data_IF_370038463019
#
_entry.id   IF_370038463019
#
_cell.length_a   1.000
_cell.length_b   1.000
_cell.length_c   1.000
_cell.angle_alpha   90.00
_cell.angle_beta   90.00
_cell.angle_gamma   90.00
#
_symmetry.space_group_name_H-M   'P 1'
#
loop_
_entity.id
_entity.type
_entity.pdbx_description
1 polymer ?
#
# COMPACT_ATOMS: atom_id res chain seq x y z
N UNK A 1 -19.32 -33.27 -9.32
CA UNK A 1 -18.57 -31.84 -9.48
C UNK A 1 -17.03 -32.07 -10.02
N UNK A 2 -16.73 -31.80 -10.90
CA UNK A 2 -15.04 -32.25 -11.10
C UNK A 2 -14.34 -30.88 -9.76
N UNK A 3 -13.12 -31.33 -9.08
CA UNK A 3 -12.57 -30.29 -8.60
C UNK A 3 -12.52 -29.19 -8.52
N UNK A 4 -11.86 -28.84 -9.66
CA UNK A 4 -11.63 -27.46 -10.19
C UNK A 4 -13.12 -26.44 -9.88
N UNK A 5 -14.22 -27.05 -10.41
CA UNK A 5 -15.12 -26.43 -9.95
C UNK A 5 -16.03 -26.11 -8.65
N UNK A 6 -15.25 -26.58 -7.98
CA UNK A 6 -15.16 -25.96 -6.44
C UNK A 6 -14.75 -25.21 -6.58
N UNK A 7 -13.66 -24.52 -6.71
CA UNK A 7 -13.00 -23.29 -6.52
C UNK A 7 -13.30 -22.15 -7.35
N UNK A 8 -13.78 -22.57 -8.70
CA UNK A 8 -14.37 -21.50 -9.31
C UNK A 8 -16.10 -20.87 -8.71
N UNK A 9 -16.60 -21.94 -8.02
CA UNK A 9 -18.17 -21.99 -7.00
C UNK A 9 -17.53 -20.74 -5.71
N UNK A 10 -16.34 -20.95 -5.04
CA UNK A 10 -15.89 -20.54 -3.96
C UNK A 10 -15.43 -18.91 -4.59
N UNK A 11 -14.76 -18.87 -5.80
CA UNK A 11 -14.32 -17.35 -6.02
C UNK A 11 -15.73 -16.75 -6.53
N UNK A 12 -16.70 -17.12 -7.29
CA UNK A 12 -18.02 -16.99 -7.46
C UNK A 12 -18.84 -16.13 -6.39
N UNK A 13 -18.85 -17.04 -5.30
CA UNK A 13 -19.31 -16.55 -4.02
C UNK A 13 -19.03 -15.32 -3.74
N UNK A 14 -17.69 -15.59 -3.83
CA UNK A 14 -16.74 -14.29 -3.00
C UNK A 14 -16.78 -13.01 -3.92
N UNK A 15 -17.15 -12.88 -4.94
CA UNK A 15 -16.93 -12.20 -5.74
C UNK A 15 -15.10 -11.67 -6.09
N UNK A 16 -14.30 -13.05 -5.97
CA UNK A 16 -13.11 -12.86 -6.21
C UNK A 16 -12.54 -12.51 -7.76
N UNK A 17 -11.61 -11.44 -7.25
CA UNK A 17 -11.08 -10.73 -8.70
C UNK A 17 -9.95 -11.57 -9.54
N UNK A 18 -9.86 -12.30 -8.94
CA UNK A 18 -8.55 -13.48 -9.30
C UNK A 18 -9.00 -14.89 -9.33
N UNK A 19 -10.36 -14.77 -9.28
CA UNK A 19 -11.15 -15.92 -9.91
C UNK A 19 -11.01 -17.46 -9.27
N UNK A 20 -10.71 -18.52 -10.09
CA UNK A 20 -10.34 -19.57 -9.06
C UNK A 20 -8.87 -20.42 -8.68
N UNK A 21 -8.02 -19.17 -9.60
CA UNK A 21 -6.54 -19.36 -9.09
C UNK A 21 -6.26 -18.69 -7.97
N UNK A 22 -6.84 -17.16 -7.69
CA UNK A 22 -7.31 -16.53 -6.07
C UNK A 22 -7.34 -17.69 -4.59
N UNK A 23 -8.13 -18.53 -5.05
CA UNK A 23 -8.75 -19.48 -4.12
C UNK A 23 -7.66 -20.58 -4.43
N UNK A 24 -6.84 -20.94 -5.49
CA UNK A 24 -6.04 -21.96 -5.68
C UNK A 24 -4.55 -21.34 -4.96
N UNK A 25 -4.12 -20.01 -5.30
CA UNK A 25 -3.33 -19.65 -3.87
C UNK A 25 -3.53 -19.33 -2.76
N UNK A 26 -4.52 -19.10 -2.05
CA UNK A 26 -4.90 -18.99 -0.63
C UNK A 26 -4.71 -20.85 -0.35
N UNK A 27 -5.19 -21.46 -0.73
CA UNK A 27 -4.54 -23.10 -0.46
C UNK A 27 -3.38 -23.45 -0.30
N UNK A 28 -2.52 -23.30 -1.34
CA UNK A 28 -1.17 -23.85 -1.63
C UNK A 28 -0.61 -22.87 -0.56
N UNK A 29 -0.49 -21.49 -0.62
CA UNK A 29 -0.01 -20.85 0.93
C UNK A 29 -0.33 -21.48 2.48
N UNK A 30 -1.82 -21.56 2.69
CA UNK A 30 -2.06 -22.80 3.96
C UNK A 30 -1.37 -24.48 3.72
N UNK A 31 -1.36 -24.92 2.73
CA UNK A 31 -0.53 -26.03 2.61
C UNK A 31 1.29 -25.73 3.02
N UNK A 32 1.70 -25.21 2.45
CA UNK A 32 3.46 -24.95 2.31
C UNK A 32 3.40 -24.49 3.76
N UNK A 33 2.77 -23.44 4.63
CA UNK A 33 3.42 -22.25 5.16
C UNK A 33 1.93 -22.68 6.42
N UNK A 34 1.05 -23.41 6.83
CA UNK A 34 0.06 -23.64 7.64
C UNK A 34 0.53 -24.05 8.79
N UNK A 35 0.01 -23.63 9.89
CA UNK A 35 -1.31 -22.79 10.05
C UNK A 35 -0.82 -21.63 10.26
N UNK A 36 -1.28 -20.32 9.60
CA UNK A 36 -1.23 -19.01 9.53
C UNK A 36 -2.34 -18.24 9.97
N UNK A 37 -1.77 -17.13 10.64
CA UNK A 37 -2.98 -15.94 10.97
C UNK A 37 -3.06 -15.37 9.83
N UNK A 38 -4.59 -15.19 9.42
CA UNK A 38 -5.48 -14.87 8.53
C UNK A 38 -4.51 -13.35 7.53
N UNK A 39 -3.95 -12.47 8.55
CA UNK A 39 -3.37 -11.35 7.83
C UNK A 39 -1.99 -11.52 7.25
N UNK A 40 -1.21 -13.20 7.73
CA UNK A 40 -0.07 -12.96 7.28
C UNK A 40 -0.54 -13.62 5.70
N UNK A 41 -1.42 -14.74 6.18
CA UNK A 41 -1.59 -15.49 4.34
C UNK A 41 -2.29 -14.37 3.37
N UNK A 42 -3.27 -13.09 3.85
CA UNK A 42 -3.41 -11.88 3.00
C UNK A 42 -2.29 -11.45 2.38
N UNK A 43 -1.14 -11.27 3.52
CA UNK A 43 -0.01 -10.51 2.71
C UNK A 43 0.60 -11.17 1.96
N UNK A 44 1.20 -12.71 1.89
CA UNK A 44 1.62 -13.89 1.50
C UNK A 44 0.71 -13.46 0.31
N UNK A 45 -0.44 -14.39 -0.11
CA UNK A 45 -1.45 -14.45 -1.09
C UNK A 45 -1.59 -13.02 -2.07
N UNK A 46 -1.17 -11.67 -1.22
CA UNK A 46 -1.55 -10.67 -2.11
C UNK A 46 -2.97 -10.11 -1.85
N UNK A 47 -3.88 -10.40 -1.05
CA UNK A 47 -5.00 -10.22 -1.18
C UNK A 47 -5.78 -9.34 -0.33
N UNK A 48 -6.59 -8.43 -0.35
CA UNK A 48 -6.83 -7.61 0.72
C UNK A 48 -7.17 -8.56 1.83
N UNK A 49 -7.22 -8.41 3.36
CA UNK A 49 -7.63 -9.42 4.19
C UNK A 49 -9.28 -9.59 4.24
N UNK A 50 -10.22 -8.40 4.51
CA UNK A 50 -11.43 -8.97 4.13
C UNK A 50 -11.79 -9.73 2.62
N UNK A 51 -11.27 -9.85 2.28
CA UNK A 51 -10.82 -10.49 0.82
C UNK A 51 -11.07 -11.78 0.82
N UNK A 52 -10.08 -12.26 1.84
CA UNK A 52 -8.78 -13.42 2.35
C UNK A 52 -9.91 -14.06 3.31
N UNK A 53 -10.27 -13.61 4.14
CA UNK A 53 -11.75 -13.37 5.19
C UNK A 53 -12.81 -13.95 4.05
N UNK A 54 -13.42 -13.72 3.55
CA UNK A 54 -14.49 -14.06 2.44
C UNK A 54 -14.22 -15.82 2.19
N UNK A 55 -12.91 -15.67 1.19
CA UNK A 55 -12.81 -16.97 0.99
C UNK A 55 -12.89 -18.03 2.13
N UNK A 56 -11.93 -17.55 3.22
CA UNK A 56 -11.91 -18.50 4.09
C UNK A 56 -13.14 -19.40 4.72
N UNK A 57 -14.23 -18.37 4.90
CA UNK A 57 -15.03 -18.19 5.41
C UNK A 57 -15.70 -19.80 4.46
N UNK A 58 -15.91 -19.66 2.90
CA UNK A 58 -16.62 -20.84 2.42
C UNK A 58 -15.51 -22.23 2.03
N UNK A 59 -13.99 -21.87 1.86
CA UNK A 59 -13.35 -22.97 2.58
C UNK A 59 -13.40 -23.77 3.27
N UNK A 60 -14.11 -23.26 5.09
CA UNK A 60 -14.49 -23.77 5.82
C UNK A 60 -15.86 -24.23 5.54
N UNK A 61 -16.64 -23.27 5.09
CA UNK A 61 -18.27 -24.52 4.36
C UNK A 61 -18.08 -25.71 3.81
N UNK A 62 -16.76 -25.59 2.64
CA UNK A 62 -16.58 -26.51 1.59
C UNK A 62 -15.38 -27.72 2.84
N UNK A 63 -15.58 -27.91 4.01
CA UNK A 63 -14.48 -28.69 4.67
C UNK A 63 -13.31 -28.68 4.31
N UNK A 64 -13.04 -28.12 3.42
CA UNK A 64 -11.16 -27.43 2.99
C UNK A 64 -10.50 -27.26 4.39
N UNK A 65 -10.80 -26.13 4.95
CA UNK A 65 -10.02 -25.87 6.04
C UNK A 65 -10.72 -25.90 7.57
N UNK A 66 -9.82 -26.28 8.39
CA UNK A 66 -10.57 -26.53 9.83
C UNK A 66 -11.08 -25.05 10.57
N UNK A 67 -12.02 -24.83 11.47
CA UNK A 67 -12.19 -23.96 12.01
C UNK A 67 -11.72 -23.18 13.09
N UNK A 68 -10.95 -22.51 13.59
CA UNK A 68 -9.96 -21.73 14.31
C UNK A 68 -9.66 -20.92 14.49
N UNK A 69 -8.70 -20.06 14.90
CA UNK A 69 -8.26 -18.88 15.33
C UNK A 69 -7.09 -18.42 13.95
N UNK A 70 -6.48 -19.77 13.78
CA UNK A 70 -5.65 -20.15 12.20
C UNK A 70 -6.23 -19.78 11.04
N UNK A 71 -5.40 -19.88 9.80
CA UNK A 71 -5.71 -20.61 8.64
C UNK A 71 -5.42 -21.84 8.30
N UNK A 72 -5.68 -22.98 8.79
CA UNK A 72 -5.39 -24.41 8.85
C UNK A 72 -6.09 -25.20 7.64
N UNK A 73 -5.32 -25.91 6.97
CA UNK A 73 -5.84 -27.23 6.09
C UNK A 73 -6.12 -28.66 7.16
N UNK A 74 -7.75 -28.93 6.83
CA UNK A 74 -8.37 -30.20 7.51
C UNK A 74 -7.90 -31.16 6.39
N UNK A 75 -8.14 -32.32 7.01
CA UNK A 75 -7.27 -33.82 6.39
C UNK A 75 -8.09 -33.73 4.95
N UNK A 76 -9.41 -33.27 4.54
CA UNK A 76 -10.01 -33.38 3.28
C UNK A 76 -8.78 -32.19 2.38
N UNK A 77 -9.04 -30.90 2.81
CA UNK A 77 -8.00 -29.92 2.51
C UNK A 77 -6.89 -30.46 1.61
N UNK A 78 -5.88 -31.00 2.44
CA UNK A 78 -4.74 -31.84 2.84
C UNK A 78 -5.00 -32.25 1.50
N UNK A 79 -5.82 -33.09 1.48
CA UNK A 79 -5.57 -34.38 0.32
C UNK A 79 -6.35 -33.50 -0.91
N UNK A 80 -6.92 -32.75 -1.03
CA UNK A 80 -7.66 -31.54 -2.06
C UNK A 80 -6.42 -31.13 -2.76
N UNK A 81 -5.30 -30.19 -1.93
CA UNK A 81 -4.03 -29.26 -2.48
C UNK A 81 -3.25 -31.08 -3.09
N UNK A 82 -3.46 -32.20 -2.51
CA UNK A 82 -2.12 -33.19 -3.30
C UNK A 82 -3.00 -33.43 -4.67
N UNK A 83 -3.90 -33.88 -4.68
CA UNK A 83 -4.74 -34.84 -5.50
C UNK A 83 -5.88 -33.70 -7.02
N UNK A 84 -6.00 -32.64 -6.20
CA UNK A 84 -6.12 -32.01 -7.48
C UNK A 84 -5.86 -30.78 -7.88
N UNK A 85 -4.98 -30.43 -6.56
CA UNK A 85 -3.84 -28.93 -7.30
C UNK A 85 -2.29 -29.76 -7.20
N UNK A 86 -2.15 -30.74 -7.66
CA UNK A 86 -0.76 -31.52 -7.79
C UNK A 86 0.13 -31.20 -6.57
N UNK A 87 -0.32 -30.63 -5.66
CA UNK A 87 1.09 -30.32 -4.73
C UNK A 87 1.99 -31.10 -3.84
N UNK A 88 3.10 -31.00 -4.30
CA UNK A 88 4.29 -32.30 -3.70
C UNK A 88 5.38 -31.59 -3.03
N UNK A 89 5.68 -30.57 -2.99
CA UNK A 89 6.76 -29.64 -2.24
C UNK A 89 6.71 -30.13 -0.41
N UNK A 90 8.15 -31.21 -0.48
CA UNK A 90 8.33 -30.96 0.97
C UNK A 90 8.71 -30.30 1.76
N UNK A 91 9.68 -29.27 1.06
CA UNK A 91 10.35 -28.21 1.37
C UNK A 91 10.68 -27.17 0.73
N UNK A 92 10.33 -26.01 1.68
CA UNK A 92 10.44 -24.64 1.39
C UNK A 92 12.07 -24.04 1.01
N UNK A 93 12.68 -23.77 0.05
CA UNK A 93 13.95 -23.24 0.40
C UNK A 93 13.78 -21.50 0.36
N UNK A 94 13.48 -21.05 0.48
CA UNK A 94 12.66 -19.59 0.52
C UNK A 94 13.89 -18.85 1.58
N UNK A 95 14.74 -18.21 1.64
CA UNK A 95 15.32 -17.66 2.47
C UNK A 95 14.43 -16.87 4.04
N UNK A 96 15.10 -17.31 4.84
CA UNK A 96 14.15 -17.26 6.36
C UNK A 96 14.34 -15.82 6.83
N UNK A 97 15.46 -14.77 6.33
CA UNK A 97 15.92 -13.55 6.26
C UNK A 97 15.05 -12.89 6.05
N UNK A 98 14.95 -13.06 4.56
CA UNK A 98 13.90 -12.20 3.94
C UNK A 98 13.04 -12.37 2.96
N UNK A 99 12.47 -13.57 3.08
CA UNK A 99 11.63 -14.29 2.77
C UNK A 99 10.82 -13.90 1.38
N UNK A 100 12.23 -14.10 0.68
CA UNK A 100 12.32 -13.81 -0.91
C UNK A 100 12.74 -12.44 -1.40
N UNK A 101 12.59 -11.07 -0.06
CA UNK A 101 12.31 -10.22 -0.68
C UNK A 101 13.39 -9.56 -1.22
N UNK A 102 14.45 -9.71 -0.57
CA UNK A 102 16.34 -9.86 -0.61
C UNK A 102 16.75 -8.65 -0.18
N UNK A 103 16.25 -8.18 1.03
CA UNK A 103 16.23 -6.56 1.57
C UNK A 103 16.21 -6.78 3.12
N UNK A 104 17.37 -7.07 3.32
CA UNK A 104 17.62 -7.32 5.16
C UNK A 104 18.01 -6.02 6.00
N UNK A 105 17.07 -5.66 6.86
CA UNK A 105 17.95 -5.04 8.01
C UNK A 105 18.61 -5.51 9.20
N UNK A 106 19.91 -5.70 9.02
CA UNK A 106 20.95 -6.33 9.74
C UNK A 106 21.07 -5.22 10.93
N UNK A 107 21.62 -6.03 11.54
CA UNK A 107 21.74 -5.37 13.08
C UNK A 107 22.88 -4.32 13.33
N UNK A 108 23.65 -3.77 12.31
CA UNK A 108 24.39 -2.61 12.48
C UNK A 108 23.42 -1.30 12.18
N UNK A 109 21.97 -1.65 11.42
CA UNK A 109 21.02 -0.91 11.45
C UNK A 109 19.59 -1.10 11.77
N UNK A 110 20.14 -2.19 12.51
CA UNK A 110 18.57 -2.42 13.45
C UNK A 110 17.94 -1.10 14.36
N UNK A 111 18.67 -0.38 14.74
CA UNK A 111 18.26 0.63 15.52
C UNK A 111 17.46 1.98 14.73
N UNK A 112 17.22 1.79 13.44
CA UNK A 112 16.77 2.92 12.77
C UNK A 112 15.19 2.54 13.02
N UNK A 113 14.86 1.27 13.13
CA UNK A 113 13.32 0.96 13.07
C UNK A 113 12.80 1.26 14.42
N UNK A 114 13.25 1.32 14.90
CA UNK A 114 13.24 1.66 16.50
C UNK A 114 13.09 3.22 16.77
N UNK A 115 13.97 4.06 16.22
CA UNK A 115 13.79 5.71 15.57
C UNK A 115 12.37 6.09 15.20
N UNK A 116 12.31 5.43 14.01
CA UNK A 116 11.38 5.02 12.79
C UNK A 116 9.83 4.91 13.83
N UNK A 117 9.63 4.07 14.78
CA UNK A 117 8.94 3.76 15.62
C UNK A 117 8.90 4.66 16.75
N UNK A 118 9.43 5.49 16.98
CA UNK A 118 9.56 6.42 18.25
C UNK A 118 8.84 7.46 17.64
N UNK A 119 9.42 8.11 15.82
CA UNK A 119 8.79 9.18 15.09
C UNK A 119 7.59 8.66 14.98
N UNK A 120 7.14 7.86 14.03
CA UNK A 120 5.29 6.85 14.09
C UNK A 120 4.48 7.29 15.33
N UNK A 121 5.20 6.87 16.07
CA UNK A 121 4.68 6.81 16.99
C UNK A 121 4.14 8.37 18.00
N UNK A 122 4.49 9.47 17.40
CA UNK A 122 4.38 10.81 17.98
C UNK A 122 3.68 11.43 16.64
N UNK A 123 3.50 11.03 15.26
CA UNK A 123 2.87 11.41 14.17
C UNK A 123 1.48 12.00 14.21
N UNK A 124 1.25 12.81 13.30
CA UNK A 124 -0.70 13.52 13.55
C UNK A 124 -1.03 12.10 12.61
N UNK A 125 -2.29 12.67 13.52
CA UNK A 125 -3.43 11.61 13.10
C UNK A 125 -3.76 11.67 11.09
N UNK A 126 -3.96 10.24 10.70
CA UNK A 126 -3.97 9.80 9.52
C UNK A 126 -5.10 10.75 9.00
N UNK A 127 -4.78 11.40 7.75
CA UNK A 127 -6.25 12.25 7.32
C UNK A 127 -6.74 11.40 5.90
N UNK A 128 -7.93 10.26 6.26
CA UNK A 128 -8.36 9.62 5.25
C UNK A 128 -8.72 9.86 3.99
N UNK A 129 -9.32 11.38 3.49
CA UNK A 129 -9.72 12.20 2.58
C UNK A 129 -8.65 12.15 1.80
N UNK A 130 -7.13 12.20 2.10
CA UNK A 130 -5.92 12.68 1.12
C UNK A 130 -5.45 11.20 1.07
N UNK A 131 -5.92 10.18 1.66
CA UNK A 131 -5.91 8.53 1.09
C UNK A 131 -4.27 8.45 2.06
N UNK A 132 -3.99 9.21 3.00
CA UNK A 132 -3.33 9.22 4.09
C UNK A 132 -2.92 7.49 4.72
N UNK A 133 -2.32 6.53 4.32
CA UNK A 133 -2.13 5.20 5.09
C UNK A 133 -0.96 4.99 5.07
N UNK A 134 0.13 5.70 6.42
CA UNK A 134 1.40 5.04 7.04
C UNK A 134 2.10 3.87 6.58
N UNK A 135 2.76 3.69 6.32
CA UNK A 135 3.93 2.13 5.72
C UNK A 135 4.53 1.87 7.44
N UNK A 136 4.24 0.47 8.10
CA UNK A 136 5.07 0.08 9.01
C UNK A 136 6.76 1.14 8.90
N UNK A 137 7.50 1.42 10.51
CA UNK A 137 8.62 1.93 10.39
C UNK A 137 9.69 0.48 9.94
N UNK A 138 9.55 -0.40 9.87
CA UNK A 138 10.44 -1.38 9.00
C UNK A 138 9.94 -1.36 7.32
N UNK A 139 9.45 -0.71 7.13
CA UNK A 139 8.72 -1.14 5.46
C UNK A 139 9.61 0.31 5.44
N UNK A 140 9.38 1.41 5.68
CA UNK A 140 10.27 3.01 5.55
C UNK A 140 12.06 2.43 5.66
N UNK A 141 12.41 2.27 6.89
CA UNK A 141 13.84 1.52 6.84
C UNK A 141 14.07 0.37 5.38
N UNK A 142 13.19 0.00 5.24
CA UNK A 142 13.67 -1.49 3.95
C UNK A 142 13.41 -0.63 2.68
N UNK A 143 12.40 0.37 2.72
CA UNK A 143 12.38 1.41 1.51
C UNK A 143 13.33 2.22 1.17
N UNK A 144 14.06 2.62 2.21
CA UNK A 144 14.89 3.35 2.57
C UNK A 144 16.70 2.69 1.73
N UNK A 145 16.62 1.16 2.53
CA UNK A 145 18.21 0.29 2.17
C UNK A 145 17.30 -0.38 0.67
N UNK A 146 16.29 -0.56 -0.01
CA UNK A 146 16.25 -0.81 -1.09
C UNK A 146 16.63 0.37 -2.23
N UNK A 147 16.28 1.62 -1.62
CA UNK A 147 16.94 2.54 -2.59
C UNK A 147 18.23 2.91 -2.41
N UNK A 148 18.91 2.63 -1.41
CA UNK A 148 20.23 2.73 -1.31
C UNK A 148 20.87 1.65 -2.47
N UNK A 149 20.80 0.21 -2.19
CA UNK A 149 21.00 -0.84 -2.70
C UNK A 149 20.95 -0.45 -4.81
N UNK A 150 19.62 0.31 -5.14
CA UNK A 150 19.97 0.42 -6.46
C UNK A 150 20.74 1.73 -6.72
N UNK A 151 21.24 2.40 -5.92
CA UNK A 151 22.50 3.60 -5.57
C UNK A 151 21.42 5.05 -5.94
N UNK A 152 20.53 4.98 -5.59
CA UNK A 152 19.95 6.45 -5.41
C UNK A 152 19.70 6.70 -4.37
N UNK A 153 21.10 6.74 -3.41
CA UNK A 153 20.72 7.42 -2.11
C UNK A 153 22.12 8.33 -2.41
N UNK A 154 23.43 7.67 -1.84
CA UNK A 154 24.34 8.51 -1.91
C UNK A 154 24.85 9.50 -2.96
N UNK A 155 25.16 10.68 -2.66
CA UNK A 155 24.93 11.56 -3.90
C UNK A 155 24.58 12.01 -4.68
N UNK A 156 23.08 11.58 -4.38
CA UNK A 156 22.04 11.96 -5.22
C UNK A 156 20.94 13.39 -4.83
N UNK A 157 20.68 13.70 -5.52
CA UNK A 157 19.64 14.79 -5.42
C UNK A 157 18.24 14.14 -5.68
N UNK A 158 17.69 14.22 -4.61
CA UNK A 158 16.29 12.90 -3.69
C UNK A 158 15.18 13.91 -3.75
N UNK A 159 13.75 13.32 -4.45
CA UNK A 159 12.71 14.22 -4.87
C UNK A 159 11.58 13.04 -4.08
N UNK A 160 11.15 13.50 -2.75
CA UNK A 160 9.90 13.20 -2.49
C UNK A 160 8.75 13.57 -2.01
N UNK A 161 7.58 12.75 -3.17
CA UNK A 161 6.31 13.36 -3.55
C UNK A 161 5.59 13.08 -2.49
N UNK A 162 4.72 13.43 -1.57
CA UNK A 162 3.97 12.99 -0.45
C UNK A 162 5.10 12.39 0.57
N UNK A 163 4.36 12.64 1.87
CA UNK A 163 5.80 11.65 2.90
C UNK A 163 4.73 11.44 3.75
N UNK A 164 3.65 11.24 4.26
CA UNK A 164 2.72 10.57 5.06
C UNK A 164 3.45 9.44 5.59
N UNK A 165 4.08 8.83 4.60
CA UNK A 165 5.28 7.02 5.39
C UNK A 165 6.67 8.04 6.35
N UNK A 166 6.98 9.35 6.17
CA UNK A 166 7.68 9.68 6.52
C UNK A 166 9.52 9.25 6.31
N UNK A 167 9.28 8.78 4.89
CA UNK A 167 10.49 8.53 3.93
C UNK A 167 11.55 8.74 4.11
N UNK A 168 11.37 10.08 3.89
CA UNK A 168 12.67 11.69 3.88
C UNK A 168 13.02 11.29 5.47
N UNK A 169 12.38 10.88 6.69
CA UNK A 169 13.05 10.53 7.88
C UNK A 169 13.85 9.45 7.41
N UNK A 170 13.42 8.25 7.35
CA UNK A 170 14.18 7.07 6.79
C UNK A 170 15.38 6.99 5.80
N UNK A 171 15.21 8.20 5.01
CA UNK A 171 16.64 7.90 4.02
C UNK A 171 17.77 8.90 4.71
N UNK A 172 17.13 10.09 5.36
CA UNK A 172 18.22 10.93 5.98
C UNK A 172 18.69 9.69 7.24
N UNK A 173 17.80 9.31 8.31
CA UNK A 173 18.29 8.35 8.87
C UNK A 173 19.46 7.33 8.48
N UNK A 174 18.61 6.80 7.55
CA UNK A 174 19.70 5.16 7.11
C UNK A 174 20.81 6.28 6.54
N UNK A 175 21.02 7.42 5.53
CA UNK A 175 21.95 7.85 4.93
C UNK A 175 23.36 8.52 6.10
N UNK A 176 22.69 9.06 7.26
CA UNK A 176 23.61 9.28 8.19
C UNK A 176 23.94 7.91 8.83
N UNK A 177 23.71 6.90 9.05
CA UNK A 177 24.04 5.55 9.72
C UNK A 177 25.32 4.94 9.58
N UNK A 178 25.16 4.80 7.86
CA UNK A 178 25.88 4.02 6.82
C UNK A 178 26.85 5.30 5.80
N UNK A 179 26.64 6.81 6.39
CA UNK A 179 27.80 7.60 5.65
C UNK A 179 27.38 7.55 4.36
N UNK A 180 25.91 7.54 3.65
CA UNK A 180 25.55 7.36 2.41
C UNK A 180 24.94 8.81 2.60
N UNK A 181 25.57 9.71 2.59
CA UNK A 181 25.10 11.13 2.25
C UNK A 181 24.13 11.81 0.75
N UNK A 182 22.51 11.93 0.70
CA UNK A 182 22.55 12.47 -0.53
C UNK A 182 22.97 13.78 -0.34
N UNK A 183 22.92 14.36 -1.51
CA UNK A 183 23.38 16.04 -2.14
C UNK A 183 22.00 16.71 -2.00
N UNK A 184 21.28 16.24 -1.73
CA UNK A 184 20.01 17.24 -1.65
C UNK A 184 18.97 16.29 -1.44
N UNK A 185 18.26 16.49 0.01
CA UNK A 185 16.54 15.44 -0.08
C UNK A 185 15.57 16.48 0.02
N UNK A 186 14.36 16.79 -0.66
CA UNK A 186 13.13 17.36 -1.03
C UNK A 186 12.34 17.26 -1.06
N UNK A 187 11.35 17.49 -0.12
CA UNK A 187 10.31 16.31 0.10
C UNK A 187 8.78 17.71 -0.25
N UNK A 188 7.67 17.16 -1.03
CA UNK A 188 6.93 18.13 -1.17
C UNK A 188 5.43 17.51 -0.80
N UNK A 189 4.84 18.11 0.11
CA UNK A 189 4.44 18.13 1.18
C UNK A 189 2.89 18.81 1.56
N UNK A 190 1.57 18.27 1.52
CA UNK A 190 0.46 19.48 1.56
C UNK A 190 0.25 19.45 2.79
N UNK A 191 0.17 18.61 3.88
CA UNK A 191 -0.51 18.05 4.72
C UNK A 191 0.59 19.36 5.69
N UNK A 192 0.22 20.17 6.51
CA UNK A 192 0.65 21.05 7.51
C UNK A 192 1.50 20.38 8.98
N UNK A 193 0.57 19.58 9.13
CA UNK A 193 0.62 18.22 10.58
C UNK A 193 1.67 17.29 10.28
N UNK A 194 1.74 16.61 8.62
CA UNK A 194 2.83 16.07 8.14
C UNK A 194 4.35 17.04 7.87
N UNK A 195 4.14 18.34 7.57
CA UNK A 195 5.39 19.12 7.11
C UNK A 195 5.69 19.31 8.98
N UNK A 196 5.17 19.85 9.78
CA UNK A 196 5.60 20.12 11.36
C UNK A 196 6.37 19.03 11.56
N UNK A 197 5.89 17.46 11.81
CA UNK A 197 6.34 16.41 12.33
C UNK A 197 7.43 16.17 11.83
N UNK A 198 7.92 15.84 9.95
CA UNK A 198 9.38 16.05 9.66
C UNK A 198 10.17 16.96 10.02
N UNK A 199 9.97 18.19 10.06
CA UNK A 199 10.56 19.67 10.49
C UNK A 199 10.98 19.56 12.19
N UNK A 200 9.83 18.82 12.96
CA UNK A 200 10.55 18.33 14.40
C UNK A 200 11.63 17.62 14.14
N UNK A 201 11.11 15.91 13.64
CA UNK A 201 12.42 15.35 13.12
C UNK A 201 13.42 15.75 13.21
N UNK A 202 13.74 16.39 11.76
CA UNK A 202 14.81 17.23 11.46
C UNK A 202 15.79 17.89 12.09
N UNK A 203 15.06 18.75 13.01
CA UNK A 203 15.59 19.15 14.14
C UNK A 203 16.03 18.69 15.19
N UNK A 204 15.10 17.66 15.41
CA UNK A 204 16.01 16.41 16.79
C UNK A 204 17.34 15.55 16.43
N UNK A 205 16.89 15.63 14.88
CA UNK A 205 18.02 14.54 14.72
C UNK A 205 19.08 15.42 13.89
N UNK A 206 19.05 16.26 13.59
CA UNK A 206 20.03 17.27 13.11
C UNK A 206 19.92 16.90 11.61
N UNK A 207 18.75 16.10 10.80
CA UNK A 207 18.70 15.96 9.19
C UNK A 207 18.42 16.47 8.38
N UNK A 208 19.87 16.88 6.74
CA UNK A 208 19.30 18.13 6.12
C UNK A 208 18.15 18.20 5.24
N UNK A 209 16.88 17.86 5.38
CA UNK A 209 15.51 17.71 4.73
C UNK A 209 15.18 19.15 4.22
N UNK A 210 15.09 19.26 3.40
CA UNK A 210 14.32 20.50 2.77
C UNK A 210 12.94 20.04 2.76
N UNK A 211 11.87 20.86 3.29
CA UNK A 211 10.99 20.27 2.78
C UNK A 211 9.52 21.79 2.45
N UNK A 212 8.92 21.44 1.79
CA UNK A 212 8.02 22.31 0.54
C UNK A 212 6.75 22.16 0.66
N UNK A 213 5.95 23.13 1.31
CA UNK A 213 4.61 23.33 0.90
C UNK A 213 3.85 23.06 -0.05
N UNK A 214 3.83 21.77 -0.67
CA UNK A 214 2.93 22.29 -2.02
C UNK A 214 2.02 21.28 -2.45
N UNK A 215 1.20 21.45 -2.75
CA UNK A 215 -0.03 20.75 -3.44
C UNK A 215 0.51 20.40 -5.48
N UNK A 216 0.56 19.19 -5.48
CA UNK A 216 0.74 18.33 -6.22
C UNK A 216 -0.02 18.31 -7.58
N UNK A 217 -1.37 18.81 -7.01
CA UNK A 217 -2.53 19.20 -8.44
C UNK A 217 -1.74 20.59 -8.81
N UNK A 218 -1.11 21.32 -7.98
CA UNK A 218 -0.34 22.86 -8.43
C UNK A 218 1.04 22.24 -9.83
N UNK A 219 1.28 23.62 -10.44
CA UNK A 219 2.65 23.43 -11.31
C UNK A 219 3.93 22.94 -10.02
N UNK A 220 4.27 21.95 -10.39
CA UNK A 220 5.68 22.50 -9.70
C UNK A 220 6.75 23.66 -9.86
N UNK A 221 7.43 24.34 -8.92
CA UNK A 221 7.98 25.63 -8.73
C UNK A 221 9.05 25.36 -9.82
N UNK A 222 9.58 26.42 -10.68
CA UNK A 222 10.57 26.36 -11.76
C UNK A 222 12.01 25.92 -10.66
N UNK A 223 12.24 26.71 -9.40
CA UNK A 223 13.53 26.13 -8.82
C UNK A 223 13.11 24.20 -8.45
N UNK A 224 12.26 23.95 -8.75
CA UNK A 224 12.37 22.41 -8.64
C UNK A 224 12.60 21.54 -9.82
N UNK A 225 12.06 22.13 -10.87
CA UNK A 225 12.05 21.89 -12.33
C UNK A 225 12.95 21.53 -12.79
N UNK A 226 13.70 19.39 -13.22
CA UNK A 226 14.70 19.64 -13.65
C UNK A 226 16.01 19.31 -12.74
N UNK A 227 15.58 19.13 -11.67
CA UNK A 227 16.56 19.24 -10.05
C UNK A 227 17.19 17.98 -9.72
N UNK A 228 16.66 17.34 -9.70
CA UNK A 228 16.62 15.81 -8.87
C UNK A 228 17.28 14.32 -10.22
N UNK A 229 17.76 13.45 -8.94
CA UNK A 229 18.32 12.74 -10.03
C UNK A 229 17.66 10.92 -9.43
N UNK A 230 16.73 11.31 -8.64
CA UNK A 230 15.53 10.33 -8.28
C UNK A 230 14.40 10.87 -7.47
N UNK A 231 13.65 10.27 -8.13
CA UNK A 231 12.16 10.36 -7.15
C UNK A 231 11.91 9.14 -6.14
N UNK A 232 11.12 9.21 -4.92
CA UNK A 232 10.15 8.41 -4.62
C UNK A 232 8.97 9.29 -4.26
N UNK A 233 7.95 7.98 -4.30
CA UNK A 233 6.40 8.65 -3.87
C UNK A 233 5.82 7.49 -3.62
N UNK A 234 4.53 7.39 -2.82
CA UNK A 234 3.28 6.43 -2.12
C UNK A 234 2.04 7.48 -2.47
N UNK A 235 1.63 7.21 -3.88
CA UNK A 235 0.70 8.44 -4.49
C UNK A 235 -0.97 8.04 -4.17
N UNK A 236 -1.98 8.75 -3.70
CA UNK A 236 -3.36 7.74 -3.91
C UNK A 236 -3.85 6.72 -4.70
N UNK A 237 -4.36 5.88 -4.26
CA UNK A 237 -4.40 4.84 -4.62
C UNK A 237 -5.85 5.09 -5.92
N UNK A 238 -5.56 5.76 -6.75
CA UNK A 238 -6.09 5.86 -7.85
C UNK A 238 -5.09 5.84 -9.17
N UNK A 239 -5.64 5.68 -9.98
CA UNK A 239 -4.87 5.47 -11.32
C UNK A 239 -4.39 7.17 -11.89
N UNK A 240 -5.37 8.43 -11.50
CA UNK A 240 -4.94 9.85 -11.94
C UNK A 240 -4.27 10.33 -11.18
N UNK A 241 -4.27 9.77 -9.93
CA UNK A 241 -3.63 9.81 -8.58
C UNK A 241 -2.04 9.71 -8.52
N UNK A 242 -1.81 8.81 -8.89
CA UNK A 242 -0.71 7.69 -9.71
C UNK A 242 0.11 8.57 -10.79
N UNK A 243 -0.49 8.93 -12.16
CA UNK A 243 -0.30 9.28 -12.79
C UNK A 243 -0.04 10.88 -12.70
N UNK A 244 -0.68 11.54 -11.28
CA UNK A 244 -0.37 12.59 -10.89
C UNK A 244 1.08 12.98 -10.47
N UNK A 245 1.28 12.28 -9.30
CA UNK A 245 1.73 12.06 -8.97
C UNK A 245 3.36 11.84 -9.48
N UNK A 246 3.58 11.03 -10.46
CA UNK A 246 5.02 10.01 -11.07
C UNK A 246 5.19 11.50 -12.10
N UNK A 247 3.88 12.11 -12.59
CA UNK A 247 4.42 13.25 -13.31
C UNK A 247 5.04 14.14 -12.58
N UNK A 248 4.52 14.41 -11.53
CA UNK A 248 5.23 15.80 -10.64
C UNK A 248 6.77 14.81 -10.13
N UNK A 249 6.71 13.43 -10.25
CA UNK A 249 8.60 12.95 -9.90
C UNK A 249 8.98 13.48 -11.62
N UNK A 250 8.22 12.74 -12.11
CA UNK A 250 9.38 13.31 -13.61
C UNK A 250 9.79 14.74 -13.99
N UNK A 251 8.65 15.64 -13.82
CA UNK A 251 8.85 17.18 -13.86
C UNK A 251 10.06 17.65 -13.25
N UNK A 252 10.18 16.74 -11.84
CA UNK A 252 11.49 17.19 -10.91
C UNK A 252 12.82 16.77 -11.23
N UNK A 253 12.72 15.74 -12.38
CA UNK A 253 13.83 14.82 -12.78
C UNK A 253 14.80 15.81 -13.72
N UNK A 254 15.98 15.25 -13.93
CA UNK A 254 16.69 16.17 -14.82
C UNK A 254 16.12 14.68 -16.26
N UNK A 255 16.32 15.30 -17.06
CA UNK A 255 15.89 14.86 -18.66
C UNK A 255 17.25 14.10 -19.17
N UNK A 256 17.42 12.84 -18.38
CA UNK A 256 18.31 11.66 -18.73
C UNK A 256 17.88 10.32 -18.25
N UNK A 257 18.10 9.60 -19.63
CA UNK A 257 17.50 7.91 -19.53
C UNK A 257 18.64 7.23 -18.42
N UNK A 258 17.62 6.67 -18.01
CA UNK A 258 18.34 5.58 -16.65
C UNK A 258 18.27 6.35 -15.40
N UNK A 259 17.87 7.47 -14.94
CA UNK A 259 17.42 7.91 -13.34
C UNK A 259 16.52 6.86 -12.75
N UNK A 260 16.80 6.49 -11.65
CA UNK A 260 15.91 5.44 -11.01
C UNK A 260 14.59 6.57 -10.46
N UNK A 261 13.43 5.81 -10.16
CA UNK A 261 12.54 6.17 -9.35
C UNK A 261 11.92 5.26 -8.56
N UNK A 262 11.21 5.35 -7.65
CA UNK A 262 10.74 4.45 -6.68
C UNK A 262 8.97 4.86 -6.69
N UNK A 263 8.09 3.62 -6.69
CA UNK A 263 6.73 3.99 -6.68
C UNK A 263 6.01 2.98 -5.61
N UNK A 264 5.73 3.96 -4.66
CA UNK A 264 4.90 2.07 -3.58
C UNK A 264 3.75 2.48 -3.90
N UNK A 265 2.74 0.86 -4.27
CA UNK A 265 1.34 1.34 -4.43
C UNK A 265 0.86 -0.18 -3.90
N UNK A 266 -0.66 -0.07 -3.66
CA UNK A 266 -1.62 -1.45 -3.20
C UNK A 266 -1.25 -2.86 -4.09
N UNK A 267 -0.93 -3.72 -3.40
CA UNK A 267 -0.78 -4.88 -4.34
C UNK A 267 -2.39 -5.21 -5.05
N UNK A 268 -2.52 -4.95 -6.09
CA UNK A 268 -3.96 -4.90 -7.28
C UNK A 268 -3.72 -6.26 -7.60
N UNK A 269 -5.60 -6.10 -7.89
CA UNK A 269 -6.16 -7.59 -9.01
C UNK A 269 -5.32 -7.08 -9.85
N UNK A 270 -4.93 -8.71 -10.72
CA UNK A 270 -4.51 -8.21 -11.76
C UNK A 270 -4.61 -7.09 -13.38
N UNK A 271 -5.62 -7.11 -13.52
CA UNK A 271 -6.38 -6.14 -14.52
C UNK A 271 -6.30 -5.35 -13.93
N UNK A 272 -6.41 -4.26 -13.12
CA UNK A 272 -5.51 -2.86 -12.03
C UNK A 272 -4.69 -2.72 -12.09
N UNK A 273 -3.30 -4.09 -11.89
CA UNK A 273 -2.33 -3.75 -11.68
C UNK A 273 -1.65 -4.17 -13.67
N UNK A 274 -2.58 -4.34 -14.55
CA UNK A 274 -2.53 -4.57 -16.29
C UNK A 274 -2.45 -3.07 -16.33
N UNK A 275 -3.29 -2.35 -15.81
CA UNK A 275 -3.84 -0.62 -15.97
C UNK A 275 -2.89 0.27 -15.45
N UNK A 276 -2.29 0.04 -14.00
CA UNK A 276 -1.53 0.73 -13.58
C UNK A 276 0.20 0.63 -14.11
N UNK A 277 0.57 -0.86 -14.83
CA UNK A 277 1.50 -1.03 -15.73
C UNK A 277 1.24 -0.05 -17.17
N UNK A 278 0.41 -0.24 -17.99
CA UNK A 278 -0.24 0.82 -19.25
C UNK A 278 0.36 1.75 -19.09
N UNK A 279 -0.52 2.47 -17.78
CA UNK A 279 0.09 3.87 -17.10
C UNK A 279 1.64 4.19 -17.02
N UNK A 280 2.06 3.82 -16.72
CA UNK A 280 3.76 3.94 -16.77
C UNK A 280 4.60 3.63 -17.57
N UNK A 281 4.21 2.68 -18.49
CA UNK A 281 4.67 2.35 -20.09
C UNK A 281 4.26 3.53 -20.99
N UNK A 282 2.88 4.32 -20.55
CA UNK A 282 2.23 5.25 -21.49
C UNK A 282 3.51 6.78 -21.52
N UNK A 283 4.12 6.77 -20.02
CA UNK A 283 4.95 7.76 -19.07
C UNK A 283 6.41 7.43 -19.55
N UNK A 284 6.72 6.47 -20.53
CA UNK A 284 7.78 5.84 -21.24
C UNK A 284 8.75 5.14 -20.19
N UNK A 285 8.39 5.29 -18.62
CA UNK A 285 8.82 4.48 -17.84
C UNK A 285 9.19 3.03 -17.83
N UNK A 286 10.37 1.87 -17.75
CA UNK A 286 10.38 0.58 -17.63
C UNK A 286 10.74 0.40 -15.26
N UNK A 287 9.09 -0.55 -15.49
CA UNK A 287 10.12 -0.94 -14.33
C UNK A 287 10.92 -2.10 -14.07
N UNK A 288 12.21 -1.67 -13.69
CA UNK A 288 12.95 -3.08 -13.57
C UNK A 288 13.30 -3.87 -12.74
N UNK A 289 12.38 -4.08 -11.26
CA UNK A 289 12.30 -4.55 -10.57
C UNK A 289 10.76 -4.30 -9.57
N UNK A 290 9.98 -5.20 -9.43
CA UNK A 290 8.99 -5.18 -8.63
C UNK A 290 8.68 -6.29 -7.72
N UNK A 291 8.64 -6.10 -6.35
CA UNK A 291 8.73 -6.71 -4.99
C UNK A 291 7.53 -6.45 -4.41
N UNK A 292 6.44 -7.66 -5.02
CA UNK A 292 4.98 -7.78 -4.27
C UNK A 292 5.33 -7.75 -2.80
N UNK A 293 4.43 -7.37 -1.72
CA UNK A 293 4.01 -7.71 -0.57
C UNK A 293 5.41 -6.92 0.26
N UNK A 294 5.73 -5.99 -0.55
CA UNK A 294 7.27 -5.42 -0.02
C UNK A 294 7.03 -4.20 1.47
N UNK A 295 5.54 -3.62 0.99
CA UNK A 295 5.48 -2.51 1.90
C UNK A 295 3.86 -2.99 2.84
N UNK A 296 4.17 -3.02 4.35
CA UNK A 296 2.46 -2.63 4.94
C UNK A 296 2.50 -1.99 5.89
N UNK A 297 1.73 -1.54 5.75
CA UNK A 297 0.76 -0.25 6.07
C UNK A 297 0.16 -0.30 7.48
N UNK A 298 0.14 0.87 8.53
CA UNK A 298 -0.52 0.89 9.59
C UNK A 298 -2.15 1.32 9.59
N UNK A 299 -2.90 0.52 9.85
CA UNK A 299 -4.72 0.79 9.74
C UNK A 299 -5.30 0.54 8.78
N UNK A 300 -4.67 0.46 7.27
CA UNK A 300 -5.34 0.09 6.30
C UNK A 300 -6.14 -1.10 5.43
N UNK A 301 -6.95 -1.21 6.29
CA UNK A 301 -8.54 -2.47 6.03
C UNK A 301 -8.49 -2.20 5.13
N UNK A 302 -8.90 -0.96 4.41
CA UNK A 302 -9.20 -1.36 3.01
C UNK A 302 -8.44 -2.01 2.23
N UNK A 303 -7.01 -1.89 1.60
CA UNK A 303 -6.37 -2.06 0.92
C UNK A 303 -5.18 -2.84 1.25
N UNK A 304 -6.02 -3.43 2.60
CA UNK A 304 -5.35 -4.87 3.07
C UNK A 304 -3.86 -5.02 3.48
N UNK A 305 -3.51 -3.33 3.72
CA UNK A 305 -2.81 -2.96 4.58
C UNK A 305 -1.28 -4.12 4.23
N UNK A 306 -1.21 -4.08 2.77
CA UNK A 306 -0.12 -4.58 2.34
C UNK A 306 0.06 -3.87 0.74
N UNK A 307 1.50 -3.51 0.23
CA UNK A 307 1.64 -3.01 -0.95
C UNK A 307 2.57 -3.55 -1.90
N UNK A 308 3.05 -3.37 -3.12
CA UNK A 308 4.11 -3.60 -3.59
C UNK A 308 5.68 -2.35 -4.06
N UNK A 309 6.52 -2.85 -4.17
CA UNK A 309 7.54 -1.56 -4.49
C UNK A 309 8.04 -2.00 -5.99
N UNK A 310 7.90 -0.71 -6.66
CA UNK A 310 8.15 -0.43 -8.38
C UNK A 310 9.54 -0.04 -8.32
N UNK A 311 10.47 -0.25 -8.71
CA UNK A 311 11.82 0.53 -9.22
C UNK A 311 11.33 0.48 -10.62
N UNK A 312 11.57 1.89 -10.82
CA UNK A 312 11.35 2.50 -12.31
C UNK A 312 13.07 2.84 -12.95
N UNK A 313 12.54 2.75 -14.30
CA UNK A 313 14.12 3.77 -14.62
C UNK A 313 13.41 4.49 -15.71
N UNK A 314 14.08 5.66 -15.99
CA UNK A 314 13.66 6.83 -16.99
C UNK A 314 14.45 6.51 -18.59
N UNK A 315 13.39 6.46 -19.41
CA UNK A 315 13.91 6.36 -20.98
C UNK A 315 14.42 7.60 -21.70
N UNK A 316 14.41 7.38 -23.15
CA UNK A 316 14.62 8.54 -24.12
C UNK A 316 13.15 8.62 -24.05
N UNK A 317 11.98 7.91 -23.84
CA UNK A 317 10.63 8.34 -24.14
C UNK A 317 9.91 9.15 -23.28
N UNK A 318 10.45 9.13 -21.40
CA UNK A 318 9.96 9.34 -20.81
C UNK A 318 9.15 10.71 -20.72
N UNK A 319 8.43 11.08 -20.28
CA UNK A 319 7.55 12.31 -20.11
C UNK A 319 6.27 12.42 -19.04
N UNK A 320 5.80 13.30 -18.44
CA UNK A 320 5.09 13.37 -17.99
C UNK A 320 3.77 13.44 -18.66
N UNK A 321 2.57 12.52 -17.77
CA UNK A 321 1.22 12.69 -18.70
C UNK A 321 0.62 13.83 -18.17
N UNK A 322 0.73 14.71 -17.30
CA UNK A 322 0.28 16.51 -16.63
C UNK A 322 0.64 17.13 -17.52
N UNK A 323 -0.59 18.33 -17.92
CA UNK A 323 0.45 19.60 -18.39
C UNK A 323 1.39 20.42 -17.27
N UNK A 324 2.42 20.85 -17.79
CA UNK A 324 3.26 20.80 -16.61
C UNK A 324 2.85 22.24 -15.67
N UNK A 325 2.02 23.36 -16.92
CA UNK A 325 2.09 24.98 -16.46
C UNK A 325 -0.03 24.84 -16.18
N UNK A 326 -0.67 23.55 -15.43
CA UNK A 326 -2.21 23.60 -15.17
C UNK A 326 -2.27 23.21 -13.64
N UNK A 327 -3.31 23.70 -13.86
CA UNK A 327 -3.41 22.47 -12.00
C UNK A 327 -4.45 21.26 -13.11
N UNK A 328 -3.81 20.51 -11.85
CA UNK A 328 -4.82 19.19 -12.16
C UNK A 328 -5.87 18.98 -11.74
N UNK A 329 -7.25 19.09 -12.73
CA UNK A 329 -8.58 19.34 -11.80
C UNK A 329 -9.22 17.98 -11.89
N UNK A 330 -8.38 16.80 -11.99
CA UNK A 330 -9.75 15.82 -11.89
C UNK A 330 -9.43 14.96 -10.59
N UNK A 331 -10.52 14.26 -10.06
CA UNK A 331 -10.30 13.73 -9.13
C UNK A 331 -9.22 12.60 -8.58
N UNK A 332 -8.26 13.12 -7.56
CA UNK A 332 -7.08 12.05 -7.57
C UNK A 332 -7.34 10.70 -5.86
N UNK A 333 -7.75 11.21 -5.31
CA UNK A 333 -7.84 10.63 -3.84
C UNK A 333 -9.28 9.59 -4.20
N UNK A 334 -9.09 8.42 -3.30
CA UNK A 334 -10.41 7.42 -3.40
C UNK A 334 -11.74 7.91 -2.81
N UNK A 335 -11.78 9.01 -2.30
CA UNK A 335 -12.71 9.30 -1.33
C UNK A 335 -13.61 10.33 -2.83
N UNK A 336 -12.51 10.72 -3.06
CA UNK A 336 -13.36 11.54 -4.13
C UNK A 336 -13.80 10.95 -5.69
N UNK A 337 -13.02 9.66 -6.15
CA UNK A 337 -13.43 8.83 -7.09
C UNK A 337 -14.29 8.01 -7.12
N UNK A 338 -14.85 7.29 -5.41
CA UNK A 338 -15.63 6.56 -5.42
C UNK A 338 -16.21 7.05 -4.07
N UNK A 339 -16.76 7.91 -3.35
CA UNK A 339 -17.52 8.55 -3.07
C UNK A 339 -18.66 7.23 -1.83
N UNK A 340 -18.36 6.87 -1.28
CA UNK A 340 -18.46 5.92 -0.15
C UNK A 340 -19.72 5.76 0.23
N UNK A 341 -21.20 6.16 -0.21
CA UNK A 341 -22.18 6.94 1.02
C UNK A 341 -22.45 5.26 1.40
N UNK A 342 -21.89 4.98 3.17
CA UNK A 342 -22.18 3.91 3.15
C UNK A 342 -23.21 3.82 4.16
N UNK A 343 -24.51 2.76 4.51
CA UNK A 343 -25.24 2.78 5.26
C UNK A 343 -25.07 1.27 6.01
N UNK A 344 -25.32 2.29 7.54
CA UNK A 344 -25.00 1.13 8.41
C UNK A 344 -26.15 1.11 9.98
N UNK A 345 -26.58 -0.21 9.77
CA UNK A 345 -28.03 -0.30 11.03
C UNK A 345 -27.36 -0.53 12.39
N UNK A 346 -27.73 0.60 13.14
CA UNK A 346 -27.86 -0.16 14.35
C UNK A 346 -28.41 -1.29 14.96
N UNK A 347 -27.58 -1.82 15.54
CA UNK A 347 -28.13 -3.63 15.72
C UNK A 347 -28.77 -3.59 17.29
N UNK A 348 -29.12 -2.74 18.04
CA UNK A 348 -29.67 -2.01 19.28
C UNK A 348 -31.55 -1.62 18.95
N UNK A 349 -31.63 -1.07 17.67
CA UNK A 349 -32.77 -0.20 17.26
C UNK A 349 -33.01 -0.41 15.93
N UNK A 350 -32.56 -0.98 15.15
CA UNK A 350 -32.50 -1.17 13.38
C UNK A 350 -32.31 0.21 12.88
N UNK A 351 -31.81 1.46 13.63
CA UNK A 351 -31.57 2.57 12.64
C UNK A 351 -30.77 2.20 11.94
N UNK A 352 -31.11 3.15 10.90
CA UNK A 352 -30.00 2.86 9.13
C UNK A 352 -29.81 4.38 9.46
N UNK A 353 -28.12 4.45 9.78
CA UNK A 353 -27.44 5.79 9.63
C UNK A 353 -26.55 5.62 8.29
N UNK A 354 -26.43 7.34 7.96
CA UNK A 354 -25.66 6.82 6.43
C UNK A 354 -24.39 7.72 7.23
N UNK A 355 -22.67 6.79 6.45
CA UNK A 355 -21.65 7.11 6.48
C UNK A 355 -20.85 7.36 5.71
N UNK A 356 -20.09 8.65 5.39
CA UNK A 356 -19.71 9.13 4.26
C UNK A 356 -19.16 10.43 4.24
N UNK A 357 -18.55 10.75 3.52
CA UNK A 357 -17.49 12.01 3.24
C UNK A 357 -18.45 13.27 3.52
N UNK A 358 -19.99 13.37 2.67
CA UNK A 358 -20.95 14.46 2.87
C UNK A 358 -21.78 14.32 4.02
N UNK A 359 -21.82 13.22 4.95
CA UNK A 359 -22.39 12.64 6.15
C UNK A 359 -22.19 13.44 7.43
N UNK A 360 -23.04 13.55 8.35
CA UNK A 360 -22.99 13.84 9.70
C UNK A 360 -21.54 13.14 10.09
N UNK A 361 -21.65 11.69 9.63
CA UNK A 361 -20.77 10.85 10.16
C UNK A 361 -19.46 10.81 9.17
N UNK A 362 -18.59 11.03 8.98
CA UNK A 362 -17.73 11.06 8.09
C UNK A 362 -17.28 9.28 7.68
N UNK A 363 -16.90 8.70 8.66
CA UNK A 363 -16.25 7.28 8.92
C UNK A 363 -17.32 6.82 9.83
N UNK A 364 -16.72 5.28 10.16
CA UNK A 364 -17.64 4.67 11.09
C UNK A 364 -17.48 4.34 12.38
N UNK A 365 -15.88 4.86 12.71
CA UNK A 365 -15.04 4.96 13.77
C UNK A 365 -15.90 5.59 14.59
N UNK A 366 -16.08 7.33 13.45
CA UNK A 366 -16.83 8.70 14.51
C UNK A 366 -18.43 8.65 14.68
N UNK A 367 -18.94 7.47 13.79
CA UNK A 367 -20.19 6.68 13.96
C UNK A 367 -20.10 6.19 15.67
N UNK A 368 -18.80 4.76 15.78
CA UNK A 368 -19.05 4.05 16.98
C UNK A 368 -18.68 5.18 17.89
N UNK A 369 -17.76 6.11 18.08
CA UNK A 369 -17.31 7.05 19.06
C UNK A 369 -18.40 7.95 19.63
N UNK A 370 -19.23 8.33 18.65
CA UNK A 370 -20.93 9.33 19.30
C UNK A 370 -21.94 7.96 19.68
N UNK A 371 -22.18 7.05 18.97
CA UNK A 371 -22.73 6.06 19.14
C UNK A 371 -24.11 6.36 18.21
N UNK A 372 -25.06 5.95 18.26
CA UNK A 372 -26.33 5.74 17.13
C UNK A 372 -27.13 6.89 17.80
N UNK A 373 -27.99 7.98 16.93
CA UNK A 373 -28.42 9.38 17.23
C UNK A 373 -30.04 8.86 17.75
N UNK A 374 -30.51 7.46 17.54
CA UNK A 374 -31.37 7.28 18.43
C UNK A 374 -31.06 6.33 19.44
N UNK A 375 -30.50 5.71 20.17
CA UNK A 375 -30.40 4.91 21.13
C UNK A 375 -29.12 4.36 21.93
N UNK A 376 -28.18 5.19 21.33
CA UNK A 376 -26.70 5.91 22.08
C UNK A 376 -25.92 4.08 22.17
N UNK A 377 -26.32 2.92 21.17
CA UNK A 377 -25.75 1.72 20.81
C UNK A 377 -24.31 2.58 19.86
N UNK A 378 -23.40 1.65 20.15
CA UNK A 378 -22.31 1.36 19.22
C UNK A 378 -21.80 0.30 18.24
N UNK A 379 -22.74 -0.18 18.52
CA UNK A 379 -22.97 -1.57 17.42
C UNK A 379 -23.54 -1.89 16.21
N UNK A 380 -23.22 -1.69 14.97
CA UNK A 380 -23.47 -1.42 13.55
C UNK A 380 -23.47 -2.82 12.70
N UNK A 381 -24.65 -2.85 12.06
CA UNK A 381 -24.06 -3.97 10.70
C UNK A 381 -24.04 -2.93 9.41
N UNK A 382 -23.48 -3.21 8.66
CA UNK A 382 -23.04 -2.65 7.57
C UNK A 382 -24.13 -3.22 6.49
N UNK A 383 -24.47 -2.45 5.92
CA UNK A 383 -25.78 -2.63 4.56
C UNK A 383 -24.90 -2.26 3.55
N UNK A 384 -25.07 -3.60 2.57
CA UNK A 384 -24.65 -3.85 1.14
C UNK A 384 -25.93 -3.30 0.39
N UNK A 385 -25.62 -2.57 -0.20
CA UNK A 385 -26.81 -2.15 -1.25
C UNK A 385 -26.92 -3.33 -2.12
N UNK A 386 -28.33 -3.60 -2.57
CA UNK A 386 -28.29 -5.17 -3.38
C UNK A 386 -28.18 -3.96 -4.53
N UNK A 387 -27.23 -4.93 -5.31
CA UNK A 387 -26.88 -5.05 -7.08
C UNK A 387 -27.96 -4.92 -7.52
N UNK A 388 -29.15 -3.80 -7.82
CA UNK A 388 -29.46 -4.00 -9.34
C UNK A 388 -29.13 -4.89 -10.12
N UNK A 389 -29.33 -5.78 -10.83
CA UNK A 389 -29.07 -6.34 -11.82
C UNK A 389 -29.90 -5.23 -13.06
#
# INVERSE_FOLDING_TARGET
>A
MTDRTLLATIAAATTLREGAEGVSLILRAAFRDGPLLLRDLAKQVRMPLPVVGAVRRELELAGLLDRGQGVELSKAGKAFCADVLGISARHDPRCPCCHGHGTVITPDIADLVRLMEEHVARGPAVDVTLDQAPCTPETAVRRALAMHEAGALDGRSILVLGDDDSMSVALALLARAIGALPRRLTVLELDPARIAHITEAAEQHGLAIEIVAQDLREPLPDALRRQFDVFETDPPYTIDGMALFVSRGLEGMRDEPGLPGFLSYGDLAPDDLLDLQAKLTEMGLVATRIRPSFNSYQGASILGSVGQLIELKTTRRTRPLTVSEEVFAAPIYTAEVRPRDRRYQCRACATVVPVGPSETFTTIEALKAAGCPTCNATVFKRLHAKTAY
#
